data_IF_628833317635
#
_entry.id   IF_628833317635
#
_cell.length_a   1.000
_cell.length_b   1.000
_cell.length_c   1.000
_cell.angle_alpha   90.00
_cell.angle_beta   90.00
_cell.angle_gamma   90.00
#
_symmetry.space_group_name_H-M   'P 1'
#
loop_
_entity.id
_entity.type
_entity.pdbx_description
1 polymer ?
#
# COMPACT_ATOMS: atom_id res chain seq x y z
N UNK A 1 -3.11 6.18 10.22
CA UNK A 1 -4.25 6.10 9.21
C UNK A 1 -4.61 4.83 9.35
N UNK A 2 -3.78 3.65 9.37
CA UNK A 2 -3.48 2.03 9.65
C UNK A 2 -4.55 1.79 10.83
N UNK A 3 -4.29 2.64 12.29
CA UNK A 3 -5.26 1.71 13.14
C UNK A 3 -6.68 1.67 13.13
N UNK A 4 -7.01 3.07 12.30
CA UNK A 4 -8.28 3.84 12.09
C UNK A 4 -8.70 2.75 10.81
N UNK A 5 -8.28 2.55 9.88
CA UNK A 5 -8.38 1.05 9.08
C UNK A 5 -8.79 0.04 9.80
N UNK A 6 -7.90 -0.81 10.42
CA UNK A 6 -7.90 -1.57 11.13
C UNK A 6 -8.87 -1.71 11.91
N UNK A 7 -9.47 -0.40 13.12
CA UNK A 7 -10.71 -0.58 13.47
C UNK A 7 -11.85 -0.65 13.05
N UNK A 8 -12.18 0.33 11.82
CA UNK A 8 -13.17 0.19 10.98
C UNK A 8 -13.39 -1.13 10.07
N UNK A 9 -12.29 -1.73 9.91
CA UNK A 9 -12.28 -2.84 9.38
C UNK A 9 -13.28 -3.95 9.84
N UNK A 10 -12.42 -3.66 11.23
CA UNK A 10 -12.55 -4.86 11.96
C UNK A 10 -14.66 -4.56 12.67
N UNK A 11 -14.84 -3.40 13.11
CA UNK A 11 -16.19 -3.29 12.86
C UNK A 11 -17.24 -3.48 12.27
N UNK A 12 -16.17 -3.27 10.62
CA UNK A 12 -17.62 -3.62 9.48
C UNK A 12 -17.74 -5.21 9.45
N UNK A 13 -16.65 -5.65 9.51
CA UNK A 13 -16.36 -7.56 9.44
C UNK A 13 -17.55 -7.93 10.59
N UNK A 14 -17.68 -7.66 11.84
CA UNK A 14 -18.22 -7.75 12.77
C UNK A 14 -19.88 -7.63 12.92
N UNK A 15 -19.99 -6.19 12.13
CA UNK A 15 -21.77 -5.97 11.81
C UNK A 15 -22.20 -6.71 11.15
N UNK A 16 -21.20 -7.12 9.86
CA UNK A 16 -21.65 -7.94 8.54
C UNK A 16 -21.86 -9.38 8.71
N UNK A 17 -21.83 -10.09 10.01
CA UNK A 17 -21.63 -11.15 10.24
C UNK A 17 -23.49 -11.64 10.82
N UNK A 18 -23.98 -10.16 11.13
CA UNK A 18 -25.53 -10.37 11.68
C UNK A 18 -26.34 -10.47 10.29
N UNK A 19 -25.87 -9.66 8.55
CA UNK A 19 -26.96 -10.25 7.58
C UNK A 19 -26.63 -11.06 7.12
N UNK A 20 -24.90 -11.54 7.55
CA UNK A 20 -24.45 -12.89 6.63
C UNK A 20 -25.09 -14.61 7.25
N UNK A 21 -26.07 -14.38 8.74
CA UNK A 21 -26.16 -14.67 9.20
C UNK A 21 -25.31 -16.31 9.51
N UNK A 22 -23.98 -15.45 9.96
CA UNK A 22 -23.38 -16.64 10.50
C UNK A 22 -22.86 -16.54 12.13
N UNK A 23 -22.57 -17.69 12.91
CA UNK A 23 -22.72 -17.55 13.99
C UNK A 23 -21.23 -17.09 14.74
N UNK A 24 -20.98 -16.28 15.40
CA UNK A 24 -19.36 -16.07 15.98
C UNK A 24 -18.87 -17.78 16.41
N UNK A 25 -17.69 -17.86 15.85
CA UNK A 25 -17.13 -18.98 15.60
C UNK A 25 -17.01 -19.18 16.90
N UNK A 26 -16.43 -20.59 17.47
CA UNK A 26 -16.28 -20.81 19.23
C UNK A 26 -14.77 -20.59 18.62
N UNK A 27 -14.28 -20.19 20.04
CA UNK A 27 -12.88 -19.32 20.24
C UNK A 27 -12.30 -20.97 20.80
N UNK A 28 -11.70 -21.53 19.81
CA UNK A 28 -10.81 -22.62 20.26
C UNK A 28 -9.42 -21.84 20.10
N UNK A 29 -8.17 -22.82 20.68
CA UNK A 29 -7.00 -22.14 20.51
C UNK A 29 -6.72 -22.39 19.14
N UNK A 30 -6.89 -23.06 18.57
CA UNK A 30 -6.64 -23.49 17.36
C UNK A 30 -6.85 -22.47 16.61
N UNK A 31 -7.77 -21.37 16.65
CA UNK A 31 -8.52 -20.09 16.25
C UNK A 31 -7.84 -19.20 16.30
N UNK A 32 -8.02 -19.09 17.96
CA UNK A 32 -6.44 -18.04 18.65
C UNK A 32 -5.76 -17.94 17.93
N UNK A 33 -4.59 -18.90 17.70
CA UNK A 33 -3.60 -19.56 17.45
C UNK A 33 -3.48 -18.45 15.71
N UNK A 34 -4.25 -19.03 14.94
CA UNK A 34 -3.82 -18.51 13.65
C UNK A 34 -4.60 -16.90 13.79
N UNK A 35 -5.38 -17.09 14.17
CA UNK A 35 -5.77 -15.38 14.22
C UNK A 35 -5.32 -14.13 14.92
N UNK A 36 -4.28 -14.74 15.79
CA UNK A 36 -3.42 -14.19 16.43
C UNK A 36 -2.15 -14.00 15.14
N UNK A 37 -1.57 -15.25 14.63
CA UNK A 37 -0.68 -14.88 13.26
C UNK A 37 -0.73 -14.30 12.55
N UNK A 38 -2.29 -14.49 11.78
CA UNK A 38 -3.02 -13.14 10.94
C UNK A 38 -2.72 -11.78 11.52
N UNK A 39 -3.20 -11.62 12.31
CA UNK A 39 -3.17 -10.22 13.06
C UNK A 39 -1.80 -9.70 13.22
N UNK A 40 -0.68 -10.81 13.81
CA UNK A 40 0.59 -10.01 13.95
C UNK A 40 1.15 -10.11 12.42
N UNK A 41 0.80 -10.95 11.57
CA UNK A 41 2.17 -11.20 9.81
C UNK A 41 0.76 -9.59 9.28
N UNK A 42 -0.52 -9.14 9.26
CA UNK A 42 -1.06 -7.98 9.16
C UNK A 42 -0.09 -6.74 9.68
N UNK A 43 -0.20 -6.56 11.06
CA UNK A 43 0.03 -5.60 11.60
C UNK A 43 1.77 -5.43 11.14
N UNK A 44 2.76 -6.42 10.84
CA UNK A 44 4.20 -6.28 10.41
C UNK A 44 3.50 -5.51 8.86
N UNK A 45 2.70 -5.89 7.64
CA UNK A 45 3.12 -5.66 6.74
C UNK A 45 2.33 -4.40 6.23
N UNK A 46 1.42 -3.59 7.71
CA UNK A 46 1.20 -2.36 7.44
C UNK A 46 2.06 -1.37 8.04
N UNK A 47 2.87 -1.78 9.03
CA UNK A 47 3.82 -0.95 9.63
C UNK A 47 4.96 -1.35 8.03
N UNK A 48 5.32 -1.98 7.52
CA UNK A 48 6.15 -1.81 6.30
C UNK A 48 5.80 -1.41 5.15
N UNK A 49 4.13 -1.39 4.96
CA UNK A 49 3.66 -0.56 3.89
C UNK A 49 3.70 1.20 4.33
N UNK A 50 3.26 1.46 5.45
CA UNK A 50 3.69 3.25 6.07
C UNK A 50 5.05 3.67 5.88
N UNK A 51 5.96 2.53 6.18
CA UNK A 51 7.16 2.68 6.13
C UNK A 51 7.74 2.95 4.69
N UNK A 52 7.20 2.09 3.92
CA UNK A 52 7.81 2.24 2.45
C UNK A 52 7.20 2.83 1.35
N UNK A 53 5.97 3.45 1.94
CA UNK A 53 5.32 4.95 1.10
C UNK A 53 5.84 6.10 1.26
N UNK A 54 7.02 6.05 2.90
CA UNK A 54 8.10 7.41 2.70
C UNK A 54 8.66 6.86 2.34
N UNK A 55 9.72 5.55 2.49
CA UNK A 55 11.04 5.87 1.45
C UNK A 55 10.93 5.23 -0.01
N UNK A 56 10.31 4.68 -0.39
CA UNK A 56 9.99 4.54 -1.87
C UNK A 56 9.17 5.37 -2.74
N UNK A 57 9.66 5.33 -3.91
CA UNK A 57 8.98 6.27 -5.05
C UNK A 57 7.73 4.92 -5.71
N UNK A 58 6.89 5.87 -6.00
CA UNK A 58 5.36 4.55 -6.56
C UNK A 58 6.17 3.78 -7.67
N UNK A 59 6.92 4.43 -8.55
CA UNK A 59 7.66 3.77 -9.61
C UNK A 59 8.51 2.35 -9.02
N UNK A 60 9.28 2.76 -8.34
CA UNK A 60 9.92 1.59 -7.40
C UNK A 60 9.43 0.45 -7.01
N UNK A 61 7.95 0.68 -6.28
CA UNK A 61 7.03 -0.22 -5.88
C UNK A 61 6.19 -0.98 -6.93
N UNK A 62 5.83 -0.44 -7.52
CA UNK A 62 5.04 -0.95 -9.23
C UNK A 62 5.84 -2.48 -9.52
N UNK A 63 7.26 -1.91 -9.60
CA UNK A 63 8.22 -2.38 -10.24
C UNK A 63 8.45 -3.91 -9.40
N UNK A 64 8.22 -3.29 -8.35
CA UNK A 64 8.52 -4.65 -7.13
C UNK A 64 7.35 -5.63 -7.82
N UNK A 65 5.84 -4.78 -7.12
CA UNK A 65 4.73 -5.57 -7.71
C UNK A 65 4.45 -6.50 -9.18
N UNK A 66 5.30 -6.03 -10.42
CA UNK A 66 5.41 -6.69 -11.48
C UNK A 66 6.21 -8.30 -11.65
N UNK A 67 6.79 -8.02 -10.07
CA UNK A 67 7.10 -9.50 -9.63
C UNK A 67 6.16 -10.27 -9.81
N UNK A 68 4.97 -10.39 -9.13
CA UNK A 68 4.01 -11.42 -9.14
C UNK A 68 3.40 -11.72 -10.07
N UNK A 69 3.14 -11.51 -11.05
CA UNK A 69 3.09 -12.37 -12.20
C UNK A 69 3.90 -13.50 -12.97
N UNK A 70 5.34 -12.65 -12.46
CA UNK A 70 6.39 -13.77 -12.60
C UNK A 70 6.67 -15.39 -11.49
N UNK A 71 6.33 -14.77 -10.23
CA UNK A 71 6.10 -15.79 -9.19
C UNK A 71 5.08 -16.63 -9.29
N UNK A 72 3.76 -16.10 -9.53
CA UNK A 72 2.36 -16.52 -9.47
C UNK A 72 2.88 -17.45 -11.28
N UNK A 73 3.47 -17.63 -12.06
CA UNK A 73 3.68 -18.40 -12.87
C UNK A 73 5.13 -19.39 -12.98
N UNK A 74 6.34 -18.66 -12.15
CA UNK A 74 6.80 -19.89 -11.96
C UNK A 74 6.04 -21.02 -10.61
N UNK A 75 5.36 -20.35 -9.62
CA UNK A 75 4.35 -21.71 -8.82
C UNK A 75 3.71 -22.15 -9.23
N UNK A 76 3.12 -21.36 -10.36
CA UNK A 76 1.50 -22.39 -10.51
C UNK A 76 2.25 -23.64 -11.91
N UNK A 77 3.46 -23.43 -12.62
CA UNK A 77 4.43 -24.50 -12.95
C UNK A 77 4.79 -25.25 -12.34
N UNK A 78 5.24 -25.08 -10.90
CA UNK A 78 5.59 -26.04 -9.98
C UNK A 78 4.52 -26.93 -9.41
N UNK A 79 3.07 -26.34 -9.19
CA UNK A 79 2.19 -26.83 -8.99
C UNK A 79 1.29 -27.90 -10.06
N UNK A 80 1.66 -28.22 -10.80
CA UNK A 80 1.52 -29.02 -12.19
C UNK A 80 0.45 -28.42 -13.14
N UNK A 81 0.22 -27.26 -12.60
CA UNK A 81 -0.75 -26.22 -13.86
C UNK A 81 -0.07 -25.88 -15.25
N UNK A 82 -1.26 -26.05 -16.46
CA UNK A 82 -0.57 -25.94 -17.64
C UNK A 82 -0.93 -24.77 -17.85
N UNK A 83 0.41 -23.86 -17.72
CA UNK A 83 -0.05 -22.28 -18.30
C UNK A 83 -0.60 -22.41 -19.71
N UNK A 84 -1.69 -21.73 -19.94
CA UNK A 84 -1.90 -21.80 -21.50
C UNK A 84 -1.07 -20.84 -21.92
N UNK A 85 -1.34 -21.09 -23.74
CA UNK A 85 0.21 -19.82 -23.82
C UNK A 85 -0.69 -18.44 -23.71
N UNK A 86 -2.15 -18.06 -23.95
CA UNK A 86 -2.72 -16.66 -23.41
C UNK A 86 -2.24 -16.54 -22.48
N UNK A 87 -2.12 -17.53 -20.94
CA UNK A 87 -1.58 -16.53 -19.66
C UNK A 87 -0.17 -15.83 -19.44
N UNK A 88 1.06 -17.06 -20.92
CA UNK A 88 2.32 -16.29 -20.74
C UNK A 88 2.05 -14.63 -21.21
N UNK A 89 1.16 -14.79 -22.25
CA UNK A 89 0.80 -13.46 -23.07
C UNK A 89 0.69 -12.34 -22.35
N UNK A 90 -0.64 -12.51 -21.36
CA UNK A 90 -0.72 -11.98 -20.46
C UNK A 90 0.20 -11.47 -19.24
N UNK A 91 1.14 -12.26 -19.17
CA UNK A 91 2.36 -12.13 -17.59
C UNK A 91 3.31 -11.14 -18.95
N UNK A 92 3.89 -11.10 -20.33
CA UNK A 92 3.88 -10.70 -20.88
C UNK A 92 3.42 -8.71 -20.94
N UNK A 93 2.27 -9.26 -21.42
CA UNK A 93 1.65 -7.64 -21.55
C UNK A 93 1.49 -6.81 -20.24
N UNK A 94 1.65 -7.41 -19.14
CA UNK A 94 1.43 -6.38 -18.06
C UNK A 94 3.26 -6.29 -17.35
N UNK A 95 4.24 -6.97 -17.71
CA UNK A 95 5.46 -6.49 -17.98
C UNK A 95 5.59 -5.20 -18.49
N UNK A 96 5.07 -5.62 -19.57
CA UNK A 96 5.54 -4.28 -20.91
C UNK A 96 4.55 -3.10 -20.34
N UNK A 97 3.04 -3.45 -20.17
CA UNK A 97 2.45 -2.15 -19.60
C UNK A 97 3.23 -1.11 -18.96
N UNK A 98 3.39 -1.79 -17.41
CA UNK A 98 4.36 -1.71 -16.35
C UNK A 98 6.18 -0.62 -16.78
N UNK A 99 6.42 -1.50 -17.82
CA UNK A 99 8.00 -0.90 -18.20
C UNK A 99 7.43 0.42 -18.82
N UNK A 100 6.62 0.56 -19.55
CA UNK A 100 6.35 1.56 -20.46
C UNK A 100 5.86 2.69 -19.59
N UNK A 101 4.94 2.94 -18.38
CA UNK A 101 4.31 3.26 -16.98
C UNK A 101 5.69 3.90 -16.43
N UNK A 102 6.78 3.21 -16.39
CA UNK A 102 7.80 3.55 -15.73
C UNK A 102 8.79 4.91 -16.70
N UNK A 103 8.65 4.47 -17.98
CA UNK A 103 9.55 5.27 -18.50
C UNK A 103 8.61 6.59 -19.42
N UNK A 104 7.46 6.36 -18.55
CA UNK A 104 6.83 7.95 -18.96
C UNK A 104 6.20 8.56 -17.89
N UNK A 105 7.33 8.86 -17.09
CA UNK A 105 6.67 10.44 -16.29
C UNK A 105 7.51 11.12 -15.40
N UNK A 106 8.56 11.87 -15.74
CA UNK A 106 8.96 13.12 -15.20
C UNK A 106 8.15 14.16 -15.23
N UNK A 107 7.19 14.74 -14.81
CA UNK A 107 6.83 15.43 -14.24
C UNK A 107 7.14 16.06 -13.24
N UNK A 108 7.93 17.45 -13.41
CA UNK A 108 8.26 18.42 -12.46
C UNK A 108 7.22 18.21 -11.98
N UNK A 109 7.57 18.31 -10.61
CA UNK A 109 6.77 19.25 -9.44
C UNK A 109 6.45 20.49 -9.66
N UNK A 110 5.21 20.89 -9.17
CA UNK A 110 5.15 22.67 -9.26
C UNK A 110 6.24 23.03 -8.03
N UNK A 111 6.15 24.40 -8.05
CA UNK A 111 7.56 24.88 -7.83
C UNK A 111 6.27 24.89 -5.81
N UNK A 112 6.96 24.63 -5.12
CA UNK A 112 6.13 24.67 -4.07
C UNK A 112 7.11 26.07 -3.32
N UNK A 113 5.44 26.89 -3.18
CA UNK A 113 5.61 28.41 -2.92
C UNK A 113 5.74 28.38 -1.36
N UNK A 114 6.57 28.41 -1.11
CA UNK A 114 7.77 28.78 0.31
C UNK A 114 6.69 29.94 0.80
N UNK A 115 5.63 29.90 1.35
CA UNK A 115 4.27 30.68 2.11
C UNK A 115 5.51 31.30 2.98
N UNK A 116 6.38 32.04 3.63
CA UNK A 116 7.79 32.36 4.46
C UNK A 116 8.18 33.64 4.13
N UNK A 117 8.04 34.28 2.77
CA UNK A 117 8.33 35.63 2.59
C UNK A 117 7.66 36.27 2.83
N UNK A 118 6.02 36.51 3.74
CA UNK A 118 4.91 37.25 4.23
C UNK A 118 5.29 37.82 5.43
N UNK A 119 6.01 36.65 6.02
CA UNK A 119 6.82 36.74 7.52
C UNK A 119 7.48 37.80 8.03
N UNK A 120 8.76 38.28 6.89
CA UNK A 120 10.07 39.03 7.00
C UNK A 120 9.76 40.03 7.07
N UNK A 121 8.76 40.58 6.45
CA UNK A 121 8.21 42.37 5.89
C UNK A 121 7.84 43.27 7.75
N UNK A 122 6.89 42.09 8.24
CA UNK A 122 6.46 42.84 9.24
C UNK A 122 7.42 42.39 10.32
N UNK A 123 8.04 41.53 10.12
CA UNK A 123 9.56 41.25 11.17
C UNK A 123 10.76 42.36 11.06
N UNK A 124 10.79 42.74 10.24
CA UNK A 124 11.51 43.91 9.56
C UNK A 124 10.72 45.68 10.32
N UNK A 125 9.73 45.55 9.69
CA UNK A 125 9.19 46.66 10.86
C UNK A 125 9.04 46.67 12.01
N UNK A 126 8.69 45.93 12.81
CA UNK A 126 9.24 45.34 14.21
C UNK A 126 10.32 45.60 14.61
N UNK A 127 11.68 45.39 14.13
CA UNK A 127 12.70 45.95 14.40
C UNK A 127 13.29 47.21 14.49
N UNK A 128 12.68 48.03 13.38
CA UNK A 128 12.50 49.59 13.13
C UNK A 128 12.11 50.57 13.78
N UNK A 129 11.14 49.95 15.11
CA UNK A 129 10.32 50.50 16.65
C UNK A 129 10.68 50.49 17.43
N UNK A 130 11.68 49.90 17.64
CA UNK A 130 12.47 50.16 19.38
C UNK A 130 13.59 50.97 19.07
N UNK A 131 13.61 51.95 19.76
CA UNK A 131 14.95 53.17 19.71
C UNK A 131 15.95 52.75 20.39
#
# INVERSE_FOLDING_TARGET
MTVVQLATASLVAFAAMKPAGESVPSLTPALLGVALGLGIFSAIIQVTMNWAQRSVSPTRATLIYTGEPVWAGIFGRLAGERLPLLALLGCVLILAGVLVSELKWKRKSPPQVSTNDDAQPLADLADRREP
#
